data_IF_439660135386
#
_entry.id   IF_439660135386
#
_cell.length_a   1.000
_cell.length_b   1.000
_cell.length_c   1.000
_cell.angle_alpha   90.00
_cell.angle_beta   90.00
_cell.angle_gamma   90.00
#
_symmetry.space_group_name_H-M   'P 1'
#
loop_
_entity.id
_entity.type
_entity.pdbx_description
1 polymer ?
#
# COMPACT_ATOMS: atom_id res chain seq x y z
N UNK A 1 -6.13 48.74 -2.61
CA UNK A 1 -7.34 47.17 -1.54
C UNK A 1 -7.70 46.65 -3.03
N UNK A 2 -7.20 45.18 -3.00
CA UNK A 2 -8.11 44.06 -3.95
C UNK A 2 -7.59 42.79 -2.70
N UNK A 3 -8.54 42.79 -2.16
CA UNK A 3 -7.93 41.45 -1.36
C UNK A 3 -8.41 40.49 -2.55
N UNK A 4 -6.96 39.55 -2.58
CA UNK A 4 -6.80 38.42 -3.45
C UNK A 4 -7.44 37.78 -2.72
N UNK A 5 -8.00 36.13 -3.94
CA UNK A 5 -8.88 34.95 -3.15
C UNK A 5 -8.19 34.20 -2.04
N UNK A 6 -8.18 34.71 -1.03
CA UNK A 6 -7.73 33.60 0.30
C UNK A 6 -7.23 32.13 -0.28
N UNK A 7 -6.19 31.81 -0.63
CA UNK A 7 -5.66 30.05 -0.83
C UNK A 7 -5.52 29.54 0.43
N UNK A 8 -6.73 30.06 1.16
CA UNK A 8 -7.28 28.92 2.93
C UNK A 8 -7.41 27.87 2.07
N UNK A 9 -7.02 26.67 0.88
CA UNK A 9 -7.23 25.64 0.61
C UNK A 9 -6.28 24.97 1.57
N UNK A 10 -6.69 24.06 2.97
CA UNK A 10 -5.83 23.12 3.50
C UNK A 10 -5.01 21.78 2.24
N UNK A 11 -3.81 22.48 2.25
CA UNK A 11 -2.91 21.94 1.75
C UNK A 11 -3.03 20.41 1.50
N UNK A 12 -3.78 19.85 0.83
CA UNK A 12 -3.79 18.28 0.68
C UNK A 12 -2.35 17.62 1.07
N UNK A 13 -1.76 17.17 2.56
CA UNK A 13 -0.61 16.67 2.62
C UNK A 13 -1.20 15.30 2.15
N UNK A 14 0.61 14.98 1.32
CA UNK A 14 0.41 13.37 1.10
C UNK A 14 1.62 12.82 1.68
N UNK A 15 1.83 11.74 1.79
CA UNK A 15 2.24 10.98 2.46
C UNK A 15 3.07 9.77 1.68
N UNK A 16 4.53 9.92 1.25
CA UNK A 16 4.43 8.95 0.24
C UNK A 16 5.61 7.93 1.41
N UNK A 17 5.49 6.19 0.90
CA UNK A 17 6.59 5.84 1.02
C UNK A 17 7.53 4.46 -0.19
N UNK A 18 8.71 4.17 0.14
CA UNK A 18 9.22 3.39 -0.90
C UNK A 18 9.17 1.87 -0.82
N UNK A 19 9.40 1.51 -2.07
CA UNK A 19 9.25 0.35 -1.95
C UNK A 19 9.92 -0.11 -0.87
N UNK A 20 11.35 0.13 -0.32
CA UNK A 20 12.33 -0.33 0.83
C UNK A 20 11.59 -0.40 1.97
N UNK A 21 10.48 1.12 2.29
CA UNK A 21 10.38 1.44 3.49
C UNK A 21 8.85 0.80 3.93
N UNK A 22 8.43 0.36 2.88
CA UNK A 22 7.45 -0.59 2.88
C UNK A 22 7.41 -2.10 2.94
N UNK A 23 8.36 -2.80 2.80
CA UNK A 23 8.99 -3.92 2.95
C UNK A 23 9.76 -3.72 4.63
N UNK A 24 10.14 -2.77 5.04
CA UNK A 24 10.76 -2.78 6.12
C UNK A 24 9.73 -2.57 7.24
N UNK A 25 8.70 -2.39 7.36
CA UNK A 25 7.76 -2.40 7.80
C UNK A 25 7.12 -3.74 8.89
N UNK A 26 7.57 -3.74 10.33
CA UNK A 26 7.57 -4.95 10.91
C UNK A 26 6.27 -5.75 11.10
N UNK A 27 4.99 -4.94 10.54
CA UNK A 27 3.67 -5.40 10.55
C UNK A 27 3.57 -6.06 9.11
N UNK A 28 4.13 -5.56 8.42
CA UNK A 28 3.98 -6.13 6.89
C UNK A 28 5.15 -7.20 6.47
N UNK A 29 4.47 -8.62 6.03
CA UNK A 29 5.33 -9.79 5.15
C UNK A 29 4.29 -10.17 4.63
N UNK A 30 5.29 -11.21 3.45
CA UNK A 30 4.88 -11.59 2.11
C UNK A 30 3.47 -13.06 2.86
N UNK A 31 4.00 -13.32 3.82
CA UNK A 31 3.19 -14.28 4.51
C UNK A 31 1.81 -13.89 4.81
N UNK A 32 1.35 -12.65 4.32
CA UNK A 32 -0.28 -11.81 4.54
C UNK A 32 -0.40 -12.42 2.68
N UNK A 33 -0.23 -12.82 2.19
CA UNK A 33 -0.65 -12.44 0.65
C UNK A 33 -1.06 -14.29 0.85
N UNK A 34 -2.61 -14.22 0.24
CA UNK A 34 -2.84 -15.45 0.00
C UNK A 34 -2.12 -16.50 -0.93
N UNK A 35 -2.46 -18.04 -0.73
CA UNK A 35 -1.30 -18.51 -2.06
C UNK A 35 -1.57 -18.01 -3.03
N UNK A 36 -3.04 -17.66 -4.35
CA UNK A 36 -2.87 -17.14 -5.20
C UNK A 36 -2.27 -16.42 -5.69
N UNK A 37 -2.11 -15.34 -4.73
CA UNK A 37 -1.57 -13.95 -4.78
C UNK A 37 0.33 -14.62 -5.00
N UNK A 38 0.69 -15.35 -4.27
CA UNK A 38 2.35 -15.19 -3.71
C UNK A 38 2.41 -16.37 -5.51
N UNK A 39 1.56 -17.20 -5.92
CA UNK A 39 1.98 -17.69 -7.02
C UNK A 39 1.75 -16.66 -8.54
N UNK A 40 1.17 -15.60 -8.29
CA UNK A 40 0.98 -14.72 -9.52
C UNK A 40 2.39 -13.83 -9.09
N UNK A 41 3.00 -13.27 -8.26
CA UNK A 41 4.12 -12.84 -7.59
C UNK A 41 5.07 -13.87 -8.20
N UNK A 42 5.37 -15.26 -8.39
CA UNK A 42 6.53 -16.11 -8.56
C UNK A 42 6.43 -16.17 -10.06
N UNK A 43 5.96 -15.83 -10.64
CA UNK A 43 5.37 -15.61 -11.99
C UNK A 43 6.39 -14.29 -12.95
N UNK A 44 6.38 -13.21 -11.76
CA UNK A 44 7.25 -11.93 -12.33
C UNK A 44 8.59 -12.27 -12.41
N UNK A 45 9.09 -12.49 -13.53
CA UNK A 45 10.51 -12.64 -14.27
C UNK A 45 11.54 -11.45 -14.09
N UNK A 46 11.09 -10.28 -13.84
CA UNK A 46 11.86 -8.99 -13.20
C UNK A 46 11.67 -8.50 -12.17
N UNK A 47 12.97 -8.57 -11.15
CA UNK A 47 13.32 -8.67 -9.82
C UNK A 47 12.38 -7.38 -9.65
N UNK A 48 12.99 -6.52 -9.56
CA UNK A 48 12.71 -4.53 -9.46
C UNK A 48 11.07 -4.58 -9.15
N UNK A 49 10.58 -5.39 -10.48
CA UNK A 49 8.59 -5.48 -10.44
C UNK A 49 8.08 -6.34 -9.60
N UNK A 50 8.77 -7.52 -9.15
CA UNK A 50 7.99 -8.07 -7.89
C UNK A 50 8.42 -7.65 -6.35
N UNK A 51 8.96 -6.61 -6.26
CA UNK A 51 9.71 -5.81 -5.27
C UNK A 51 8.43 -4.91 -5.12
N UNK A 52 8.20 -3.89 -6.12
CA UNK A 52 7.23 -3.15 -6.60
C UNK A 52 5.75 -3.50 -5.84
N UNK A 53 5.30 -4.58 -6.61
CA UNK A 53 3.97 -5.42 -6.75
C UNK A 53 3.71 -6.08 -5.45
N UNK A 54 4.97 -6.23 -4.67
CA UNK A 54 4.53 -6.86 -3.10
C UNK A 54 4.94 -5.96 -2.08
N UNK A 55 5.63 -5.42 -2.44
CA UNK A 55 5.33 -3.71 -1.67
C UNK A 55 3.50 -2.93 -1.84
N UNK A 56 3.46 -2.70 -3.04
CA UNK A 56 1.96 -2.19 -3.35
C UNK A 56 0.64 -3.03 -2.31
N UNK A 57 0.74 -4.31 -2.60
CA UNK A 57 -0.09 -5.13 -2.34
C UNK A 57 -0.35 -5.49 -0.48
N UNK A 58 0.86 -5.24 -0.04
CA UNK A 58 1.18 -4.91 1.26
C UNK A 58 0.51 -3.32 1.91
N UNK A 59 0.80 -2.79 1.45
CA UNK A 59 -0.04 -1.03 1.40
C UNK A 59 -1.07 -1.07 1.75
N UNK A 60 -1.53 -1.52 0.52
CA UNK A 60 -2.81 -1.46 0.06
C UNK A 60 -3.91 -2.39 1.37
N UNK A 61 -2.86 -3.16 2.24
CA UNK A 61 -3.96 -4.17 2.87
C UNK A 61 -3.84 -3.48 4.50
N UNK A 62 -2.97 -2.75 4.55
CA UNK A 62 -2.11 -1.87 5.89
C UNK A 62 -3.21 -0.52 5.65
N UNK A 63 -3.61 0.13 4.33
CA UNK A 63 -4.73 0.96 4.41
C UNK A 63 -6.28 0.67 4.18
N UNK A 64 -6.02 -0.80 4.17
CA UNK A 64 -7.76 -1.11 4.46
C UNK A 64 -7.89 -1.34 5.78
N UNK A 65 -6.89 -2.58 7.01
CA UNK A 65 -6.94 -2.56 8.26
C UNK A 65 -6.78 -1.34 8.55
N UNK A 66 -6.08 -0.32 8.44
CA UNK A 66 -6.15 1.26 8.84
C UNK A 66 -7.85 1.99 8.95
N UNK A 67 -8.40 2.06 7.89
CA UNK A 67 -9.48 2.49 7.14
C UNK A 67 -10.99 1.47 7.92
N UNK A 68 -11.13 0.09 8.19
CA UNK A 68 -11.85 -0.38 8.82
C UNK A 68 -12.20 -1.33 9.70
N UNK A 69 -10.33 -1.40 10.50
CA UNK A 69 -10.41 -1.98 11.51
C UNK A 69 -10.28 -3.36 11.22
N UNK A 70 -10.64 -3.89 9.93
CA UNK A 70 -9.96 -5.03 10.12
C UNK A 70 -8.59 -6.16 9.67
N UNK A 71 -8.71 -7.26 10.24
CA UNK A 71 -7.04 -7.35 10.77
C UNK A 71 -6.55 -7.82 8.97
N UNK A 72 -5.13 -7.80 8.71
CA UNK A 72 -4.59 -7.39 8.00
C UNK A 72 -4.43 -9.15 6.55
N UNK A 73 -4.61 -10.00 7.48
CA UNK A 73 -4.85 -11.13 6.61
C UNK A 73 -6.01 -11.65 6.10
N UNK A 74 -7.27 -10.43 6.34
CA UNK A 74 -8.51 -10.84 5.97
C UNK A 74 -8.25 -11.13 3.93
N UNK A 75 -8.64 -12.01 3.81
CA UNK A 75 -8.63 -12.87 2.62
C UNK A 75 -8.97 -12.41 1.34
N UNK A 76 -10.71 -11.24 1.91
CA UNK A 76 -11.24 -10.69 0.38
C UNK A 76 -11.86 -9.83 0.49
N UNK A 77 -10.62 -9.15 -0.40
CA UNK A 77 -10.69 -7.80 -1.25
C UNK A 77 -10.28 -8.00 -2.49
N UNK A 78 -11.41 -9.00 -3.33
CA UNK A 78 -12.07 -9.05 -4.20
C UNK A 78 -10.93 -10.38 -5.18
N UNK A 79 -11.50 -11.26 -5.73
CA UNK A 79 -10.71 -12.06 -6.70
C UNK A 79 -10.21 -11.32 -8.13
#
# INVERSE_FOLDING_TARGET
MADGPDRGGDAALAVVATTPEVLAHPELDEALLAPWERRRLDRIRLPGRRADVLAARLLVRLCVTRATGLPLDTPDLAQ
#
